data_IF_920584491787
#
_entry.id   IF_920584491787
#
_cell.length_a   1.000
_cell.length_b   1.000
_cell.length_c   1.000
_cell.angle_alpha   90.00
_cell.angle_beta   90.00
_cell.angle_gamma   90.00
#
_symmetry.space_group_name_H-M   'P 1'
#
loop_
_entity.id
_entity.type
_entity.pdbx_description
1 polymer ?
#
# COMPACT_ATOMS: atom_id res chain seq x y z
N UNK A 1 -38.87 9.55 16.74
CA UNK A 1 -39.37 8.37 15.27
C UNK A 1 -38.57 8.77 14.25
N UNK A 2 -37.46 8.61 13.74
CA UNK A 2 -36.56 9.36 12.85
C UNK A 2 -37.34 9.16 11.65
N UNK A 3 -38.11 10.42 11.00
CA UNK A 3 -38.71 9.87 9.71
C UNK A 3 -37.62 10.00 8.17
N UNK A 4 -37.73 8.41 8.03
CA UNK A 4 -36.64 8.10 6.83
C UNK A 4 -37.09 8.33 5.68
N UNK A 5 -36.34 8.53 4.68
CA UNK A 5 -36.37 9.19 3.37
C UNK A 5 -37.25 7.31 2.44
N UNK A 6 -38.15 7.21 2.24
CA UNK A 6 -38.87 5.89 1.63
C UNK A 6 -39.41 6.04 0.00
N UNK A 7 -38.50 5.94 -0.96
CA UNK A 7 -38.51 6.10 -2.35
C UNK A 7 -38.89 5.17 -3.04
N UNK A 8 -40.41 4.84 -3.67
CA UNK A 8 -41.17 4.16 -4.24
C UNK A 8 -40.25 3.70 -5.88
N UNK A 9 -40.03 2.73 -6.07
CA UNK A 9 -39.55 2.44 -7.80
C UNK A 9 -39.85 1.07 -8.18
N UNK A 10 -40.09 1.96 -9.27
CA UNK A 10 -40.30 0.57 -10.62
C UNK A 10 -39.61 0.14 -11.62
N UNK A 11 -39.52 -0.93 -11.54
CA UNK A 11 -38.10 -1.36 -12.60
C UNK A 11 -39.13 -2.70 -13.10
N UNK A 12 -39.12 -2.53 -14.66
CA UNK A 12 -39.49 -3.89 -15.66
C UNK A 12 -41.13 -4.11 -14.94
N UNK A 13 -42.12 -3.52 -14.60
CA UNK A 13 -43.21 -3.83 -13.78
C UNK A 13 -43.64 -4.57 -12.32
N UNK A 14 -42.13 -4.44 -11.97
CA UNK A 14 -41.50 -4.79 -10.05
C UNK A 14 -41.76 -3.52 -9.63
N UNK A 15 -43.18 -3.26 -8.32
CA UNK A 15 -42.99 -1.70 -7.48
C UNK A 15 -42.18 -2.87 -6.36
N UNK A 16 -40.97 -1.91 -5.79
CA UNK A 16 -40.80 -2.19 -4.31
C UNK A 16 -40.40 -0.46 -3.89
N UNK A 17 -40.13 -0.99 -2.58
CA UNK A 17 -39.17 1.19 -1.63
C UNK A 17 -38.18 0.68 -1.57
N UNK A 18 -37.15 1.61 -1.69
CA UNK A 18 -36.34 2.02 -1.10
C UNK A 18 -36.18 2.71 0.03
N UNK A 19 -35.79 2.42 1.39
CA UNK A 19 -35.41 3.05 2.64
C UNK A 19 -34.08 3.65 2.94
N UNK A 20 -33.63 4.76 2.87
CA UNK A 20 -32.59 5.29 2.80
C UNK A 20 -32.52 4.88 4.58
N UNK A 21 -30.92 4.62 4.88
CA UNK A 21 -30.17 4.60 6.23
C UNK A 21 -28.59 4.64 6.32
N UNK A 22 -28.49 5.26 4.58
CA UNK A 22 -26.99 5.63 5.08
C UNK A 22 -26.37 6.87 6.12
N UNK A 23 -27.28 7.16 6.26
CA UNK A 23 -26.75 8.28 7.65
C UNK A 23 -26.84 7.56 8.85
N UNK A 24 -27.31 6.33 8.85
CA UNK A 24 -27.66 5.35 9.91
C UNK A 24 -26.77 4.43 10.27
N UNK A 25 -25.75 5.53 11.42
CA UNK A 25 -24.11 4.34 11.15
C UNK A 25 -24.53 3.35 12.56
N UNK A 26 -25.90 3.52 13.64
CA UNK A 26 -26.34 2.53 14.49
C UNK A 26 -27.19 1.70 13.95
N UNK A 27 -27.80 1.30 13.02
CA UNK A 27 -28.54 0.62 12.74
C UNK A 27 -27.99 -0.82 13.11
N UNK A 28 -28.78 -1.80 13.45
CA UNK A 28 -28.17 -2.97 13.49
C UNK A 28 -29.22 -3.84 12.65
N UNK A 29 -28.45 -5.12 12.03
CA UNK A 29 -29.24 -6.26 10.93
C UNK A 29 -30.55 -6.57 11.73
N UNK A 30 -30.84 -6.41 13.08
CA UNK A 30 -31.39 -7.45 13.78
C UNK A 30 -32.48 -6.15 13.98
N UNK A 31 -32.39 -4.78 13.95
CA UNK A 31 -33.19 -3.85 13.72
C UNK A 31 -33.96 -3.70 12.40
N UNK A 32 -32.90 -3.76 11.41
CA UNK A 32 -33.50 -3.94 10.28
C UNK A 32 -34.10 -4.63 9.91
N UNK A 33 -34.27 -5.78 10.26
CA UNK A 33 -35.01 -7.49 9.96
C UNK A 33 -36.43 -6.94 10.12
N UNK A 34 -36.52 -6.10 11.47
CA UNK A 34 -37.42 -6.50 12.21
C UNK A 34 -38.68 -5.14 11.61
N UNK A 35 -37.83 -4.10 11.39
CA UNK A 35 -38.55 -3.20 10.70
C UNK A 35 -39.04 -3.41 9.00
N UNK A 36 -37.73 -4.28 8.69
CA UNK A 36 -38.88 -4.44 6.60
C UNK A 36 -39.99 -5.07 6.73
N UNK A 37 -40.06 -6.10 8.20
CA UNK A 37 -41.45 -6.52 7.94
C UNK A 37 -42.79 -5.78 8.10
N UNK A 38 -42.83 -4.62 8.54
CA UNK A 38 -43.54 -4.01 9.11
C UNK A 38 -43.80 -2.44 7.93
N UNK A 39 -42.88 -2.41 7.29
CA UNK A 39 -42.39 -1.75 5.88
C UNK A 39 -43.27 -2.43 4.59
N UNK A 40 -42.74 -4.02 4.64
CA UNK A 40 -43.45 -4.69 3.68
C UNK A 40 -44.84 -4.79 3.93
N UNK A 41 -45.35 -4.91 5.38
CA UNK A 41 -46.61 -4.81 5.47
C UNK A 41 -47.53 -3.83 4.95
N UNK A 42 -46.69 -2.64 6.01
CA UNK A 42 -47.58 -1.14 5.16
C UNK A 42 -47.68 -0.71 3.60
N UNK A 43 -46.23 -0.93 2.95
CA UNK A 43 -46.58 -0.57 1.33
C UNK A 43 -46.62 -1.56 0.83
N UNK A 44 -47.12 -2.53 1.24
CA UNK A 44 -47.72 -4.10 0.24
C UNK A 44 -46.93 -3.78 -0.94
N UNK A 45 -45.27 -3.85 -0.46
CA UNK A 45 -44.60 -4.36 -1.75
C UNK A 45 -43.12 -4.75 -1.19
N UNK A 46 -41.99 -5.43 -2.23
CA UNK A 46 -40.71 -5.66 -1.14
C UNK A 46 -40.01 -4.42 -0.80
N UNK A 47 -39.52 -4.62 0.21
CA UNK A 47 -38.74 -3.53 0.61
C UNK A 47 -37.26 -3.12 0.82
N UNK A 48 -36.22 -2.88 0.03
CA UNK A 48 -34.63 -2.89 -0.13
C UNK A 48 -34.28 -1.79 1.03
N UNK A 49 -32.97 -1.57 1.51
CA UNK A 49 -32.12 -0.80 1.98
C UNK A 49 -31.58 -0.24 0.98
N UNK A 50 -30.94 0.41 0.94
CA UNK A 50 -29.94 1.80 0.45
C UNK A 50 -28.93 2.37 2.08
N UNK A 51 -28.05 1.26 1.47
CA UNK A 51 -26.81 1.26 2.99
C UNK A 51 -25.49 1.50 2.13
N UNK A 52 -24.76 2.07 3.23
CA UNK A 52 -23.19 1.84 2.93
C UNK A 52 -22.16 0.66 3.21
N UNK A 53 -21.74 -0.41 2.78
CA UNK A 53 -21.68 -1.11 3.16
C UNK A 53 -20.08 -1.25 3.20
N UNK A 54 -19.70 -1.18 4.28
CA UNK A 54 -18.45 -0.89 4.17
C UNK A 54 -17.84 -2.23 4.00
N UNK A 55 -18.00 -3.90 4.59
CA UNK A 55 -17.51 -5.18 4.90
C UNK A 55 -17.79 -5.80 4.14
N UNK A 56 -17.02 -6.79 4.05
CA UNK A 56 -18.03 -8.41 3.65
C UNK A 56 -18.36 -9.04 4.27
N UNK A 57 -17.97 -9.00 5.76
CA UNK A 57 -18.67 -9.25 6.73
C UNK A 57 -20.49 -8.78 6.79
N UNK A 58 -20.57 -7.43 6.97
CA UNK A 58 -21.98 -6.31 6.94
C UNK A 58 -22.74 -7.12 5.88
N UNK A 59 -22.02 -6.94 4.62
CA UNK A 59 -23.08 -7.48 3.37
C UNK A 59 -23.13 -8.99 3.49
N UNK A 60 -22.55 -9.74 3.94
CA UNK A 60 -23.33 -11.41 4.87
C UNK A 60 -23.88 -11.31 5.62
N UNK A 61 -23.76 -10.88 6.84
CA UNK A 61 -24.64 -10.69 7.23
C UNK A 61 -26.31 -10.02 6.77
N UNK A 62 -26.00 -8.90 6.16
CA UNK A 62 -27.60 -8.98 5.51
C UNK A 62 -28.02 -9.84 4.55
N UNK A 63 -26.92 -10.40 3.34
CA UNK A 63 -27.80 -11.56 2.78
C UNK A 63 -28.49 -12.97 3.59
N UNK A 64 -27.66 -13.45 4.28
CA UNK A 64 -28.25 -14.13 5.57
C UNK A 64 -29.54 -14.04 6.17
N UNK A 65 -29.32 -12.40 6.30
CA UNK A 65 -30.64 -12.25 7.49
C UNK A 65 -31.95 -11.86 6.17
N UNK A 66 -31.99 -12.20 5.34
CA UNK A 66 -33.07 -12.12 3.98
C UNK A 66 -33.35 -10.38 3.37
N UNK A 67 -32.19 -9.35 3.98
CA UNK A 67 -32.16 -8.14 3.88
C UNK A 67 -31.64 -7.75 2.59
N UNK A 68 -32.54 -7.39 2.06
CA UNK A 68 -32.06 -6.38 0.15
C UNK A 68 -31.92 -4.86 0.37
N UNK A 69 -30.85 -5.17 -0.41
CA UNK A 69 -30.05 -3.54 -0.47
C UNK A 69 -29.41 -3.38 -1.57
N UNK A 70 -29.33 -1.90 -1.65
CA UNK A 70 -28.83 -1.37 -2.78
C UNK A 70 -27.68 -0.46 -2.19
N UNK A 71 -26.23 -0.83 -2.80
CA UNK A 71 -25.17 0.30 -2.17
C UNK A 71 -24.50 0.71 -3.63
N UNK A 72 -23.97 1.98 -3.38
CA UNK A 72 -23.79 2.81 -4.71
C UNK A 72 -22.32 2.59 -3.98
N UNK A 73 -21.10 2.20 -5.08
CA UNK A 73 -21.26 2.08 -6.62
C UNK A 73 -21.19 0.81 -7.07
N UNK A 74 -22.02 -0.11 -6.85
CA UNK A 74 -21.99 -1.62 -7.20
C UNK A 74 -22.65 -2.68 -6.41
N UNK A 75 -22.73 -2.64 -5.23
CA UNK A 75 -23.24 -3.57 -4.52
C UNK A 75 -25.11 -3.55 -4.70
N UNK A 76 -25.91 -4.46 -5.26
CA UNK A 76 -27.27 -4.46 -5.19
C UNK A 76 -27.51 -6.17 -4.87
N UNK A 77 -28.45 -6.54 -3.96
CA UNK A 77 -29.19 -7.47 -3.59
C UNK A 77 -30.67 -7.75 -3.82
N UNK A 78 -30.97 -8.06 -4.72
CA UNK A 78 -32.40 -7.66 -5.07
C UNK A 78 -32.78 -9.07 -5.53
N UNK A 79 -33.02 -10.48 -4.70
CA UNK A 79 -33.64 -11.35 -5.61
C UNK A 79 -34.99 -11.88 -5.79
N UNK A 80 -36.06 -10.71 -5.61
CA UNK A 80 -36.55 -10.72 -6.09
C UNK A 80 -37.30 -10.29 -7.65
N UNK A 81 -36.39 -10.02 -8.11
CA UNK A 81 -35.95 -9.61 -9.52
C UNK A 81 -35.02 -10.14 -10.38
N UNK A 82 -34.64 -11.29 -9.46
CA UNK A 82 -33.31 -11.89 -10.03
C UNK A 82 -32.23 -11.40 -10.20
N UNK A 83 -31.90 -9.93 -9.33
CA UNK A 83 -30.81 -9.29 -9.40
C UNK A 83 -29.42 -9.24 -8.42
N UNK A 84 -28.78 -9.80 -8.08
CA UNK A 84 -27.28 -10.30 -7.37
C UNK A 84 -26.44 -9.11 -8.07
N UNK A 85 -25.61 -8.10 -7.54
CA UNK A 85 -24.65 -8.22 -8.38
C UNK A 85 -23.74 -7.81 -7.24
N UNK A 86 -22.65 -7.92 -7.55
CA UNK A 86 -21.16 -8.06 -6.60
C UNK A 86 -20.43 -7.53 -7.04
N UNK A 87 -20.05 -5.74 -6.51
CA UNK A 87 -18.50 -5.75 -6.51
C UNK A 87 -18.11 -6.24 -5.54
N UNK A 88 -16.65 -6.66 -6.15
CA UNK A 88 -15.45 -7.14 -5.56
C UNK A 88 -15.32 -6.22 -4.86
N UNK A 89 -15.65 -6.31 -3.27
CA UNK A 89 -14.86 -5.21 -2.78
C UNK A 89 -13.21 -5.23 -2.51
N UNK A 90 -12.88 -4.36 -3.70
CA UNK A 90 -11.56 -4.16 -3.04
C UNK A 90 -11.43 -3.49 -1.89
N UNK A 91 -10.94 -3.39 -0.76
CA UNK A 91 -10.65 -2.21 0.26
C UNK A 91 -10.31 -1.40 -0.69
N UNK A 92 -10.87 -0.48 -0.43
CA UNK A 92 -10.33 0.63 -0.41
C UNK A 92 -9.36 1.84 0.54
N UNK A 93 -8.16 0.58 -0.09
CA UNK A 93 -6.87 0.68 0.51
C UNK A 93 -6.76 2.76 1.17
N UNK A 94 -6.65 3.04 1.41
CA UNK A 94 -6.84 4.53 1.28
C UNK A 94 -5.73 5.06 0.21
N UNK A 95 -6.06 5.59 -0.43
CA UNK A 95 -5.38 5.63 -1.69
C UNK A 95 -3.19 6.45 -0.66
N UNK A 96 -2.68 5.16 -0.29
CA UNK A 96 -1.04 6.01 0.19
C UNK A 96 -0.74 6.88 -0.82
N UNK A 97 -0.79 7.88 -0.82
CA UNK A 97 0.16 9.10 -1.38
C UNK A 97 1.69 8.80 -1.53
N UNK A 98 2.18 7.84 -0.88
CA UNK A 98 3.45 7.58 -0.96
C UNK A 98 3.46 5.92 -0.60
N UNK A 99 4.62 5.36 -1.05
CA UNK A 99 4.59 4.11 -1.24
C UNK A 99 5.33 4.05 0.41
N UNK A 100 4.96 2.44 1.20
CA UNK A 100 5.90 1.53 2.27
C UNK A 100 7.40 1.78 2.44
N UNK A 101 8.00 1.40 2.87
CA UNK A 101 9.45 1.23 3.04
C UNK A 101 9.62 -0.21 2.47
N UNK A 102 8.39 -1.14 2.63
CA UNK A 102 8.41 -2.75 1.79
C UNK A 102 8.04 -2.71 0.38
N UNK A 103 6.77 -1.62 0.22
CA UNK A 103 6.57 -1.33 -1.35
C UNK A 103 7.34 -0.86 -2.28
N UNK A 104 8.14 0.03 -1.50
CA UNK A 104 9.57 0.36 -2.58
C UNK A 104 10.59 -0.61 -2.20
N UNK A 105 10.97 -1.19 -1.98
CA UNK A 105 11.63 -2.53 -1.98
C UNK A 105 11.61 -3.44 -2.91
N UNK A 106 9.91 -3.68 -2.92
CA UNK A 106 9.35 -5.00 -3.78
C UNK A 106 9.37 -4.13 -5.28
N UNK A 107 9.24 -2.69 -5.69
CA UNK A 107 9.27 -2.11 -6.93
C UNK A 107 10.54 -2.11 -7.48
N UNK A 108 11.43 -1.75 -6.44
CA UNK A 108 12.64 -2.17 -7.02
C UNK A 108 13.56 -3.14 -7.17
N UNK A 109 12.70 -4.12 -6.82
CA UNK A 109 13.25 -5.29 -7.54
C UNK A 109 12.38 -5.71 -8.75
N UNK A 110 11.42 -5.52 -8.92
CA UNK A 110 11.26 -5.90 -10.18
C UNK A 110 11.25 -4.43 -11.18
N UNK A 111 11.93 -2.89 -10.94
CA UNK A 111 12.55 -2.27 -11.43
C UNK A 111 13.72 -2.72 -11.96
N UNK A 112 14.83 -3.32 -11.22
CA UNK A 112 15.97 -4.01 -11.37
C UNK A 112 15.58 -5.44 -12.28
N UNK A 113 14.52 -6.48 -12.55
CA UNK A 113 14.21 -7.20 -13.33
C UNK A 113 14.53 -7.10 -14.79
N UNK A 114 14.94 -7.82 -15.55
CA UNK A 114 14.98 -7.95 -17.14
C UNK A 114 13.28 -7.65 -17.40
N UNK A 115 13.18 -6.90 -18.60
CA UNK A 115 12.28 -6.70 -18.86
C UNK A 115 11.42 -8.06 -19.55
N UNK A 116 9.98 -8.10 -19.19
CA UNK A 116 8.86 -9.49 -19.64
C UNK A 116 8.93 -10.78 -18.42
N UNK A 117 9.79 -10.35 -17.55
CA UNK A 117 9.94 -11.26 -16.32
C UNK A 117 8.88 -11.25 -15.30
N UNK A 118 8.64 -12.62 -15.22
CA UNK A 118 7.45 -12.42 -13.72
C UNK A 118 8.35 -13.14 -12.39
N UNK A 119 8.24 -12.68 -11.70
CA UNK A 119 8.59 -13.15 -10.17
C UNK A 119 7.38 -13.54 -9.05
N UNK A 120 8.41 -14.81 -8.91
CA UNK A 120 6.94 -15.63 -7.71
C UNK A 120 7.10 -14.70 -6.22
N UNK A 121 6.07 -14.48 -5.80
CA UNK A 121 5.56 -13.70 -4.46
C UNK A 121 7.11 -14.22 -3.27
N UNK A 122 7.06 -15.79 -3.40
CA UNK A 122 7.60 -16.31 -2.77
C UNK A 122 9.10 -16.07 -2.84
N UNK A 123 9.51 -16.21 -3.63
CA UNK A 123 11.08 -15.80 -4.09
C UNK A 123 11.30 -14.45 -4.04
N UNK A 124 10.52 -13.31 -4.26
CA UNK A 124 10.70 -12.16 -3.92
C UNK A 124 10.86 -11.72 -2.15
N UNK A 125 9.79 -12.56 -1.51
CA UNK A 125 9.90 -12.69 0.26
C UNK A 125 10.86 -12.74 0.41
N UNK A 126 11.42 -14.11 0.12
CA UNK A 126 12.83 -14.47 0.77
C UNK A 126 13.91 -14.14 0.56
N UNK A 127 14.35 -13.00 -0.62
CA UNK A 127 15.55 -12.43 -1.39
C UNK A 127 15.45 -10.79 -0.52
N UNK A 128 14.29 -10.57 -0.42
CA UNK A 128 14.04 -9.19 0.54
C UNK A 128 13.68 -9.42 2.00
N UNK A 129 13.90 -10.54 1.91
CA UNK A 129 13.74 -10.69 3.45
C UNK A 129 12.53 -10.08 4.03
N UNK A 130 11.46 -10.52 3.57
CA UNK A 130 10.23 -9.45 3.50
C UNK A 130 8.72 -10.72 4.35
N UNK A 131 8.25 -10.95 5.62
CA UNK A 131 7.44 -11.45 5.57
C UNK A 131 6.04 -11.53 5.30
N UNK A 132 5.21 -12.60 4.59
CA UNK A 132 4.39 -12.99 3.22
C UNK A 132 3.00 -11.81 4.30
N UNK A 133 2.52 -11.60 5.26
CA UNK A 133 2.16 -10.53 5.37
C UNK A 133 2.68 -8.86 4.42
N UNK A 134 4.08 -8.49 4.96
CA UNK A 134 4.51 -7.77 4.24
C UNK A 134 4.36 -7.04 2.66
N UNK A 135 4.71 -8.63 2.48
CA UNK A 135 4.86 -8.41 0.86
C UNK A 135 3.49 -8.57 0.31
N UNK A 136 2.02 -9.37 0.95
CA UNK A 136 0.98 -9.01 0.42
C UNK A 136 0.62 -7.85 0.74
N UNK A 137 0.52 -6.85 1.34
CA UNK A 137 0.71 -5.72 1.74
C UNK A 137 1.35 -4.84 0.55
N UNK A 138 2.63 -4.86 0.39
CA UNK A 138 3.66 -4.13 -0.48
C UNK A 138 2.99 -4.71 -2.06
N UNK A 139 2.68 -5.97 -2.57
CA UNK A 139 2.24 -5.97 -3.95
C UNK A 139 0.84 -5.45 -3.91
N UNK A 140 -0.19 -5.43 -2.90
CA UNK A 140 -1.40 -4.97 -2.79
C UNK A 140 -1.29 -3.71 -3.41
N UNK A 141 -0.88 -2.78 -2.79
CA UNK A 141 -0.57 -1.30 -2.87
C UNK A 141 0.27 -0.85 -3.88
N UNK A 142 1.13 -1.71 -4.56
CA UNK A 142 1.63 -1.57 -6.23
C UNK A 142 0.05 -1.57 -6.88
N UNK A 143 -0.40 -2.92 -7.33
CA UNK A 143 -1.35 -2.79 -8.00
C UNK A 143 -2.44 -2.00 -7.94
N UNK A 144 -3.22 -1.74 -6.56
CA UNK A 144 -4.25 -0.31 -6.41
C UNK A 144 -2.97 0.74 -7.85
N UNK A 145 -1.85 1.39 -7.17
CA UNK A 145 -1.47 2.18 -7.78
C UNK A 145 -1.54 2.04 -9.57
N UNK A 146 -1.39 0.69 -9.77
CA UNK A 146 -1.67 0.36 -11.38
C UNK A 146 -0.08 0.02 -11.87
N UNK A 147 0.63 -0.28 -11.05
CA UNK A 147 2.23 -0.85 -11.52
C UNK A 147 2.36 -1.90 -11.74
N UNK A 148 1.85 -2.99 -11.48
CA UNK A 148 2.14 -4.42 -11.10
C UNK A 148 0.55 -5.05 -11.44
N UNK A 149 0.88 -6.24 -12.05
CA UNK A 149 -0.47 -7.30 -11.89
C UNK A 149 0.05 -8.76 -11.47
N UNK A 150 -0.80 -9.36 -10.61
CA UNK A 150 -0.88 -10.36 -9.53
C UNK A 150 -1.45 -11.36 -10.55
N UNK A 151 -0.77 -12.83 -10.72
CA UNK A 151 -1.37 -13.88 -11.63
C UNK A 151 -1.20 -14.99 -10.65
N UNK A 152 -2.51 -15.73 -10.33
CA UNK A 152 -2.24 -16.85 -9.50
C UNK A 152 -2.98 -18.27 -10.08
N UNK A 153 -1.43 -19.18 -10.05
CA UNK A 153 -1.58 -20.85 -10.62
C UNK A 153 -1.25 -21.18 -9.56
N UNK A 154 -2.43 -22.33 -9.32
CA UNK A 154 -2.99 -22.80 -8.35
C UNK A 154 -2.48 -22.35 -7.15
N UNK A 155 -1.53 -22.94 -6.02
CA UNK A 155 -0.81 -22.07 -4.83
C UNK A 155 -0.24 -21.09 -4.95
N UNK A 156 0.66 -21.28 -6.34
CA UNK A 156 1.36 -19.99 -6.28
C UNK A 156 0.89 -18.56 -6.88
N UNK A 157 1.10 -17.42 -6.68
CA UNK A 157 1.18 -15.66 -7.40
C UNK A 157 2.50 -15.43 -7.55
N UNK A 158 2.24 -15.15 -8.72
CA UNK A 158 3.39 -14.13 -9.30
C UNK A 158 3.03 -12.82 -10.06
N UNK A 159 4.09 -12.17 -10.04
CA UNK A 159 4.15 -10.94 -10.08
C UNK A 159 4.83 -10.32 -11.14
N UNK A 160 4.46 -9.31 -11.58
CA UNK A 160 5.21 -8.62 -12.60
C UNK A 160 4.73 -7.51 -13.27
N UNK A 161 5.17 -6.44 -13.81
CA UNK A 161 5.55 -4.85 -14.42
C UNK A 161 4.12 -4.92 -15.55
N UNK A 162 3.14 -4.09 -15.04
CA UNK A 162 2.12 -4.16 -15.80
C UNK A 162 3.18 -3.07 -17.73
N UNK A 163 4.23 -2.53 -17.23
CA UNK A 163 4.90 -1.66 -18.55
C UNK A 163 6.15 -1.92 -18.90
N UNK A 164 6.43 -1.11 -19.65
CA UNK A 164 8.04 -1.35 -19.99
C UNK A 164 8.63 -0.64 -18.77
N UNK A 165 10.23 -0.69 -18.33
CA UNK A 165 11.05 -0.29 -17.14
C UNK A 165 11.15 0.99 -17.42
N UNK A 166 10.99 2.13 -18.38
CA UNK A 166 10.77 3.23 -18.69
C UNK A 166 9.69 3.70 -17.87
N UNK A 167 8.59 3.20 -17.92
CA UNK A 167 6.93 3.62 -18.04
C UNK A 167 6.79 3.59 -16.38
N UNK A 168 7.22 2.47 -16.02
CA UNK A 168 7.39 1.57 -14.70
C UNK A 168 7.97 2.45 -13.82
N UNK A 169 9.31 3.23 -14.12
CA UNK A 169 9.61 4.29 -13.10
C UNK A 169 8.86 5.58 -13.64
N UNK A 170 8.48 6.26 -14.52
CA UNK A 170 8.09 7.03 -14.70
C UNK A 170 6.52 7.20 -13.44
N UNK A 171 6.23 6.31 -14.11
CA UNK A 171 4.45 5.96 -13.19
C UNK A 171 4.94 6.18 -11.70
N UNK A 172 5.55 5.68 -11.28
CA UNK A 172 5.94 5.49 -10.05
C UNK A 172 6.86 6.78 -9.23
N UNK A 173 7.43 7.93 -9.79
CA UNK A 173 7.88 8.64 -9.41
C UNK A 173 7.10 9.30 -8.50
N UNK A 174 6.13 9.63 -8.67
CA UNK A 174 5.00 10.40 -7.71
C UNK A 174 4.84 9.97 -6.34
N UNK A 175 5.10 8.30 -6.11
CA UNK A 175 5.08 7.74 -4.80
C UNK A 175 5.69 7.12 -4.33
N UNK A 176 7.59 7.32 -4.51
CA UNK A 176 8.90 6.99 -4.02
C UNK A 176 8.96 7.67 -3.02
N UNK A 177 9.57 7.10 -1.83
CA UNK A 177 9.74 7.98 -0.47
C UNK A 177 11.29 8.40 -0.57
N UNK A 178 11.85 8.82 0.22
CA UNK A 178 12.95 8.98 0.64
C UNK A 178 13.39 7.77 2.13
N UNK A 179 14.59 7.23 1.45
CA UNK A 179 14.96 5.83 2.20
C UNK A 179 15.09 6.72 3.45
N UNK A 180 16.01 7.53 4.29
CA UNK A 180 16.29 8.36 4.93
C UNK A 180 15.33 8.65 6.44
N UNK A 181 16.14 7.86 6.67
CA UNK A 181 14.66 8.03 8.43
C UNK A 181 15.69 9.05 9.12
N UNK A 182 16.98 9.28 9.17
CA UNK A 182 17.45 9.99 10.28
C UNK A 182 19.40 10.09 9.83
N UNK A 183 19.96 10.91 9.63
CA UNK A 183 21.23 11.10 9.61
C UNK A 183 21.92 11.28 10.87
N UNK A 184 23.08 10.02 11.25
CA UNK A 184 24.10 10.66 12.71
C UNK A 184 25.27 10.93 12.22
N UNK A 185 26.38 11.73 12.65
CA UNK A 185 27.59 11.92 12.42
C UNK A 185 28.07 11.20 13.46
N UNK A 186 29.46 10.30 13.03
CA UNK A 186 30.20 9.54 13.88
C UNK A 186 31.69 9.80 13.43
N UNK A 187 33.07 9.22 14.29
CA UNK A 187 33.90 9.82 14.07
C UNK A 187 34.31 8.44 13.19
N UNK A 188 35.03 8.65 11.63
CA UNK A 188 35.51 7.51 10.67
C UNK A 188 36.31 6.43 10.86
N UNK A 189 37.03 6.47 12.43
CA UNK A 189 37.34 4.80 13.15
C UNK A 189 36.17 3.91 13.80
N UNK A 190 35.20 4.66 14.17
CA UNK A 190 34.28 3.76 14.59
C UNK A 190 33.60 3.18 13.32
N UNK A 191 33.66 3.04 12.08
CA UNK A 191 32.76 2.63 10.57
C UNK A 191 33.21 1.37 10.37
N UNK A 192 33.25 0.55 11.90
CA UNK A 192 33.78 -0.94 11.83
C UNK A 192 32.29 -1.68 11.38
N UNK A 193 32.11 -1.71 10.05
CA UNK A 193 30.75 -1.68 10.05
C UNK A 193 30.14 -2.07 8.21
N UNK A 194 29.61 -2.94 7.74
CA UNK A 194 28.99 -2.86 6.18
C UNK A 194 28.24 -1.33 5.75
N UNK A 195 28.80 -0.79 5.13
CA UNK A 195 28.05 0.29 4.70
C UNK A 195 27.96 0.30 3.12
N UNK A 196 27.21 1.37 2.94
CA UNK A 196 27.36 1.39 1.10
C UNK A 196 27.51 2.84 0.96
N UNK A 197 28.10 3.70 0.02
CA UNK A 197 28.18 4.77 -0.22
C UNK A 197 26.86 5.54 -0.63
N UNK A 198 26.51 6.40 0.44
CA UNK A 198 25.17 7.46 -0.53
C UNK A 198 25.05 9.31 -0.36
N UNK A 199 24.31 9.56 -0.38
CA UNK A 199 23.98 11.06 -0.42
C UNK A 199 24.97 11.51 -1.61
N UNK A 200 25.86 12.40 -1.26
CA UNK A 200 26.74 13.40 -1.95
C UNK A 200 27.89 13.06 -2.35
N UNK A 201 28.27 12.26 -1.53
CA UNK A 201 29.68 10.89 -2.03
C UNK A 201 29.05 9.94 -2.68
N UNK A 202 27.63 9.29 -2.96
CA UNK A 202 27.44 8.57 -4.14
C UNK A 202 27.25 9.33 -5.17
N UNK A 203 26.83 10.14 -5.23
CA UNK A 203 26.46 11.28 -6.09
C UNK A 203 27.54 11.76 -7.11
N UNK A 204 28.69 12.16 -6.17
CA UNK A 204 29.63 12.64 -7.00
C UNK A 204 30.12 11.47 -7.51
N UNK A 205 30.36 10.21 -7.49
CA UNK A 205 31.29 8.93 -8.10
C UNK A 205 29.87 8.63 -9.41
N UNK A 206 28.92 9.21 -9.55
CA UNK A 206 27.71 9.16 -10.76
C UNK A 206 28.04 10.29 -11.37
N UNK A 207 28.75 11.29 -11.46
CA UNK A 207 28.41 12.69 -11.48
C UNK A 207 30.14 13.76 -11.73
N UNK A 208 30.10 14.54 -12.27
CA UNK A 208 31.44 15.53 -12.57
C UNK A 208 31.15 16.61 -11.29
N UNK A 209 30.16 16.01 -10.50
CA UNK A 209 30.54 16.91 -8.69
C UNK A 209 31.58 16.58 -8.26
N UNK A 210 32.24 17.29 -7.24
CA UNK A 210 33.26 17.09 -6.22
C UNK A 210 32.47 16.59 -4.84
N UNK A 211 33.20 15.33 -4.73
CA UNK A 211 32.80 14.81 -2.97
C UNK A 211 32.98 16.05 -2.29
N UNK A 212 31.83 15.46 -1.39
CA UNK A 212 31.50 16.66 0.03
C UNK A 212 32.49 16.47 1.00
N UNK A 213 32.64 17.02 1.87
CA UNK A 213 33.74 17.51 3.06
C UNK A 213 33.89 16.56 3.73
N UNK A 214 32.42 16.03 4.43
CA UNK A 214 31.88 14.92 4.95
C UNK A 214 31.50 13.82 4.31
N UNK A 215 32.18 12.71 4.23
CA UNK A 215 31.66 11.60 3.17
C UNK A 215 30.24 11.18 4.24
N UNK A 216 29.22 10.54 3.31
CA UNK A 216 28.27 9.53 3.45
C UNK A 216 28.05 8.36 2.93
N UNK A 217 27.56 8.00 4.04
CA UNK A 217 27.26 6.42 3.66
C UNK A 217 26.24 6.15 4.14
N UNK A 218 25.20 4.88 3.96
CA UNK A 218 24.02 4.22 4.43
C UNK A 218 24.27 2.51 4.62
N UNK A 219 23.34 2.39 5.80
CA UNK A 219 23.54 1.58 6.94
C UNK A 219 21.66 1.43 7.07
N UNK A 220 21.57 0.15 7.37
CA UNK A 220 20.02 -0.23 7.74
C UNK A 220 19.66 0.35 9.15
N UNK A 221 18.28 1.31 9.47
CA UNK A 221 18.18 1.35 10.65
C UNK A 221 18.15 0.19 12.01
N UNK A 222 17.52 -0.47 11.20
CA UNK A 222 17.85 -2.25 12.50
C UNK A 222 18.75 -2.53 12.92
N UNK A 223 20.27 -2.21 11.89
CA UNK A 223 21.38 -2.68 12.23
C UNK A 223 21.54 -2.61 13.98
N UNK A 224 22.00 -3.52 15.03
CA UNK A 224 22.22 -3.41 16.17
C UNK A 224 23.98 -2.44 16.64
N UNK A 225 24.51 -2.39 15.47
CA UNK A 225 25.74 -1.83 15.79
C UNK A 225 25.45 -0.21 15.91
N UNK A 226 24.03 0.39 15.41
CA UNK A 226 23.51 1.54 15.72
C UNK A 226 23.50 2.28 17.02
N UNK A 227 23.22 0.79 18.34
CA UNK A 227 23.21 1.39 19.19
C UNK A 227 24.26 1.81 19.95
N UNK A 228 25.58 1.25 19.53
CA UNK A 228 27.09 1.42 20.01
C UNK A 228 28.12 2.68 19.30
N UNK A 229 27.11 3.20 18.39
CA UNK A 229 27.77 4.58 18.08
C UNK A 229 28.19 5.19 18.33
N UNK A 230 28.81 6.35 19.05
CA UNK A 230 29.26 7.67 19.53
C UNK A 230 28.82 8.39 18.15
N UNK A 231 27.71 9.45 18.73
CA UNK A 231 27.43 10.49 17.56
C UNK A 231 27.89 11.66 18.06
N UNK A 232 28.60 12.27 17.17
CA UNK A 232 29.68 13.41 17.22
C UNK A 232 28.99 14.78 16.81
N UNK A 233 29.56 16.15 16.52
CA UNK A 233 28.48 16.99 16.25
C UNK A 233 29.89 17.52 15.77
N UNK A 234 29.68 17.43 13.91
CA UNK A 234 31.02 17.97 13.51
C UNK A 234 31.10 19.13 13.37
N UNK A 235 30.59 20.37 13.66
CA UNK A 235 31.16 21.44 14.48
C UNK A 235 32.58 21.45 15.44
N UNK A 236 32.62 20.68 16.25
CA UNK A 236 33.45 20.44 17.22
C UNK A 236 34.83 19.83 16.80
N UNK A 237 34.51 18.96 15.79
CA UNK A 237 35.33 17.92 15.38
C UNK A 237 36.14 18.12 13.83
N UNK A 238 36.87 17.60 13.70
CA UNK A 238 37.79 17.39 12.30
C UNK A 238 37.14 16.92 10.97
N UNK A 239 36.69 17.61 10.24
CA UNK A 239 35.60 17.02 9.08
C UNK A 239 35.94 15.75 8.55
N UNK A 240 37.38 15.60 8.47
CA UNK A 240 38.10 14.59 7.58
C UNK A 240 38.34 13.20 8.26
N UNK A 241 37.84 13.61 10.02
CA UNK A 241 38.05 12.76 10.43
C UNK A 241 36.54 12.33 10.63
N UNK A 242 35.01 13.08 9.99
CA UNK A 242 34.02 12.76 10.55
C UNK A 242 33.10 11.71 9.36
N UNK A 243 31.94 10.97 9.40
CA UNK A 243 31.15 10.11 8.64
C UNK A 243 29.72 10.66 9.11
N UNK A 244 29.00 11.08 7.57
CA UNK A 244 27.98 11.06 8.09
C UNK A 244 26.83 9.71 7.51
N UNK A 245 26.00 8.90 8.59
CA UNK A 245 25.86 7.59 8.33
C UNK A 245 24.47 8.11 8.05
N UNK A 246 23.27 7.98 7.20
CA UNK A 246 22.28 7.75 6.72
C UNK A 246 21.57 6.28 7.40
N UNK A 247 20.33 6.06 8.01
CA UNK A 247 19.96 5.23 8.86
C UNK A 247 18.38 5.42 7.73
N UNK A 248 18.39 4.30 6.89
CA UNK A 248 17.40 3.82 6.11
C UNK A 248 16.59 3.02 6.60
N UNK A 249 15.43 3.33 5.69
CA UNK A 249 13.92 2.53 6.51
C UNK A 249 13.82 1.31 5.85
N UNK A 250 14.98 0.79 4.95
CA UNK A 250 15.31 -0.40 4.77
C UNK A 250 16.46 -0.54 4.50
N UNK A 251 16.98 -2.00 4.31
CA UNK A 251 18.15 -2.24 4.31
C UNK A 251 18.89 -2.09 2.62
N UNK A 252 20.12 -1.47 2.43
CA UNK A 252 20.42 -0.29 1.21
C UNK A 252 21.02 -2.25 0.59
N UNK A 253 21.58 -2.77 0.89
CA UNK A 253 22.36 -3.85 0.59
C UNK A 253 21.89 -4.58 -0.21
N UNK A 254 20.22 -4.92 -0.53
CA UNK A 254 19.78 -5.82 -1.71
C UNK A 254 19.72 -4.79 -2.81
N UNK A 255 20.29 -3.65 -2.71
CA UNK A 255 19.72 -2.65 -3.91
C UNK A 255 20.79 -2.39 -4.59
N UNK A 256 22.19 -2.61 -3.71
CA UNK A 256 23.63 -2.08 -3.25
C UNK A 256 24.68 -2.45 -4.76
N UNK A 257 25.18 -1.54 -5.72
CA UNK A 257 26.67 -2.08 -6.54
C UNK A 257 27.29 -1.16 -6.57
N UNK A 258 28.34 -1.65 -6.71
CA UNK A 258 30.18 -1.44 -6.61
C UNK A 258 29.98 -0.25 -5.24
N UNK A 259 29.93 -0.85 -4.18
CA UNK A 259 29.84 -0.09 -2.67
C UNK A 259 28.98 1.09 -2.33
N UNK A 260 28.04 1.46 -3.36
CA UNK A 260 27.29 2.46 -3.46
C UNK A 260 25.47 1.89 -3.68
N UNK A 261 24.66 2.91 -2.93
CA UNK A 261 23.16 2.36 -2.80
C UNK A 261 23.02 2.57 -4.33
N UNK A 262 21.72 2.30 -4.25
CA UNK A 262 21.08 2.30 -5.64
C UNK A 262 20.85 3.30 -6.42
N UNK A 263 20.98 3.64 -7.95
CA UNK A 263 21.14 5.40 -8.07
C UNK A 263 18.91 5.74 -7.50
N UNK A 264 18.21 4.65 -7.76
CA UNK A 264 16.66 5.00 -8.16
C UNK A 264 16.34 5.24 -6.34
N UNK A 265 16.88 4.77 -5.05
CA UNK A 265 16.94 5.16 -4.12
C UNK A 265 17.74 6.63 -3.87
N UNK A 266 18.98 6.53 -4.14
CA UNK A 266 19.82 7.47 -4.25
C UNK A 266 19.37 8.89 -4.40
N UNK A 267 18.26 9.34 -5.51
CA UNK A 267 17.77 9.98 -5.96
C UNK A 267 16.32 10.50 -5.49
N UNK A 268 15.83 9.82 -4.41
CA UNK A 268 14.99 9.98 -3.41
C UNK A 268 15.22 10.99 -2.31
N UNK A 269 17.01 10.77 -2.04
CA UNK A 269 17.29 11.18 -1.28
C UNK A 269 17.67 13.05 -1.15
N UNK A 270 17.50 13.52 -2.60
CA UNK A 270 17.32 15.05 -2.97
C UNK A 270 16.11 15.24 -3.47
#
# INVERSE_FOLDING_TARGET
MTMRDITMVEVYGVNFAIVDVVKETELSVAAMKKQKAKYEEALQCPVAYKVAINSVSMRNALVKNGLFFVDLPGNVFLPFMGIVLQDVYRKQLVKADKMMPATQMVFLELLYMKDEESALKSEVANKLNLTKTSLTRATAQLEEMGLIQQMKSGTEVSIQRNCSRKEYYENAKVYLINPVQKVITIMRQEAVFESFDAGETALSQLSELNPPRIEECAIYKGEEVIDQLEIVDARYEDWDECLNVQLWKYNPSYFARGGRVDPVSLACTF
#
